data_IF_728299796553
#
_entry.id   IF_728299796553
#
_cell.length_a   1.000
_cell.length_b   1.000
_cell.length_c   1.000
_cell.angle_alpha   90.00
_cell.angle_beta   90.00
_cell.angle_gamma   90.00
#
_symmetry.space_group_name_H-M   'P 1'
#
loop_
_entity.id
_entity.type
_entity.pdbx_description
1 polymer ?
#
# COMPACT_ATOMS: atom_id res chain seq x y z
N UNK A 1 2.89 8.02 -13.26
CA UNK A 1 2.95 6.63 -12.39
C UNK A 1 2.09 7.22 -11.23
N UNK A 2 1.48 6.60 -10.93
CA UNK A 2 1.07 6.57 -9.21
C UNK A 2 1.12 5.24 -8.17
N UNK A 3 1.62 5.73 -7.07
CA UNK A 3 1.71 5.00 -6.14
C UNK A 3 0.89 5.42 -4.88
N UNK A 4 0.14 3.73 -4.69
CA UNK A 4 -0.81 3.38 -3.88
C UNK A 4 -0.19 2.40 -2.69
N UNK A 5 -0.61 3.42 -1.67
CA UNK A 5 0.21 2.86 -0.27
C UNK A 5 -0.61 2.10 0.48
N UNK A 6 -0.75 0.53 0.82
CA UNK A 6 -1.81 0.46 1.89
C UNK A 6 -0.92 0.13 3.13
N UNK A 7 -0.96 1.03 3.82
CA UNK A 7 -0.59 0.88 5.66
C UNK A 7 -2.04 0.48 6.46
N UNK A 8 -1.15 -0.59 7.64
CA UNK A 8 -1.99 -1.10 8.54
C UNK A 8 -1.47 -1.98 9.30
N UNK A 9 -2.11 -2.40 10.64
CA UNK A 9 -1.59 -3.41 11.06
C UNK A 9 -2.44 -5.09 10.64
N UNK A 10 -3.22 -4.97 9.55
CA UNK A 10 -3.67 -6.07 8.67
C UNK A 10 -3.33 -6.86 7.48
N UNK A 11 -2.65 -7.84 7.78
CA UNK A 11 -2.02 -8.48 6.75
C UNK A 11 -2.79 -8.78 5.64
N UNK A 12 -3.38 -9.65 5.73
CA UNK A 12 -4.45 -10.42 5.12
C UNK A 12 -5.45 -9.38 4.11
N UNK A 13 -5.92 -8.32 4.88
CA UNK A 13 -6.92 -7.09 4.38
C UNK A 13 -5.99 -6.44 3.24
N UNK A 14 -4.91 -5.92 3.94
CA UNK A 14 -3.81 -5.67 2.68
C UNK A 14 -3.17 -6.17 1.44
N UNK A 15 -3.31 -7.58 1.68
CA UNK A 15 -3.00 -8.44 0.85
C UNK A 15 -4.28 -8.46 -0.30
N UNK A 16 -5.61 -8.79 0.01
CA UNK A 16 -6.65 -8.71 -0.61
C UNK A 16 -6.50 -7.79 -1.42
N UNK A 17 -7.14 -6.67 -0.60
CA UNK A 17 -7.05 -5.57 -1.32
C UNK A 17 -6.51 -4.91 -2.49
N UNK A 18 -4.67 -5.47 -2.15
CA UNK A 18 -3.51 -5.45 -3.13
C UNK A 18 -3.90 -5.57 -4.39
N UNK A 19 -4.28 -7.03 -4.48
CA UNK A 19 -4.55 -8.13 -5.43
C UNK A 19 -5.50 -7.75 -6.37
N UNK A 20 -6.66 -6.95 -5.63
CA UNK A 20 -8.22 -6.40 -5.85
C UNK A 20 -7.66 -5.42 -6.83
N UNK A 21 -6.97 -4.20 -6.15
CA UNK A 21 -6.60 -3.09 -7.05
C UNK A 21 -6.22 -3.69 -8.25
N UNK A 22 -4.74 -4.55 -8.21
CA UNK A 22 -4.11 -4.90 -9.22
C UNK A 22 -5.11 -5.22 -10.50
N UNK A 23 -5.78 -6.45 -9.92
CA UNK A 23 -6.57 -7.13 -11.12
C UNK A 23 -7.65 -5.62 -11.82
N UNK A 24 -8.27 -4.98 -11.03
CA UNK A 24 -8.83 -3.78 -11.40
C UNK A 24 -8.11 -2.99 -12.09
N UNK A 25 -6.94 -2.49 -12.28
CA UNK A 25 -6.40 -1.49 -13.27
C UNK A 25 -5.67 -2.26 -14.14
N UNK A 26 -5.59 -3.70 -14.33
CA UNK A 26 -5.30 -4.74 -15.65
C UNK A 26 -6.78 -4.41 -16.28
N UNK A 27 -7.57 -4.82 -15.97
CA UNK A 27 -8.81 -4.76 -16.45
C UNK A 27 -8.94 -3.15 -17.05
N UNK A 28 -8.61 -2.28 -17.15
CA UNK A 28 -8.59 -0.91 -17.57
C UNK A 28 -7.70 -1.08 -18.65
N UNK A 29 -6.67 -1.69 -18.50
CA UNK A 29 -5.54 -1.69 -19.33
C UNK A 29 -4.37 -1.00 -19.40
N UNK A 30 -4.10 -0.90 -17.85
CA UNK A 30 -2.59 -0.04 -17.11
C UNK A 30 -1.83 -1.47 -16.74
N UNK A 31 -0.64 -0.71 -16.70
CA UNK A 31 0.55 -1.76 -16.35
C UNK A 31 0.75 -1.25 -15.34
N UNK A 32 0.86 -2.23 -14.11
CA UNK A 32 0.86 -2.70 -12.44
C UNK A 32 1.57 -3.65 -11.90
N UNK A 33 2.14 -2.58 -11.32
CA UNK A 33 3.59 -3.10 -10.52
C UNK A 33 2.87 -3.40 -8.59
N UNK A 34 2.95 -4.54 -8.23
CA UNK A 34 2.73 -4.84 -6.69
C UNK A 34 3.80 -4.61 -6.02
N UNK A 35 4.69 -4.27 -5.14
CA UNK A 35 5.24 -4.19 -3.72
C UNK A 35 4.46 -5.09 -2.90
N UNK A 36 5.16 -5.98 -2.53
CA UNK A 36 4.79 -6.81 -1.55
C UNK A 36 5.93 -6.92 -0.41
N UNK A 37 5.28 -5.99 0.47
CA UNK A 37 6.22 -5.79 1.86
C UNK A 37 5.48 -6.72 3.13
N UNK A 38 4.39 -7.19 2.94
CA UNK A 38 3.81 -8.01 4.00
C UNK A 38 4.55 -8.84 4.71
N UNK A 39 5.01 -8.76 5.85
CA UNK A 39 5.66 -9.54 6.60
C UNK A 39 5.10 -10.64 6.71
N UNK A 40 4.12 -11.02 7.46
CA UNK A 40 3.33 -12.16 7.79
C UNK A 40 2.90 -13.61 6.83
N UNK A 41 2.03 -12.72 5.59
CA UNK A 41 1.45 -13.48 4.93
C UNK A 41 1.91 -12.74 3.36
N UNK A 42 2.77 -13.58 2.58
CA UNK A 42 3.10 -13.03 1.37
C UNK A 42 1.81 -13.08 0.48
N UNK A 43 1.91 -11.90 -0.57
CA UNK A 43 1.10 -12.51 -1.52
C UNK A 43 0.60 -13.38 -2.45
N UNK A 44 -0.07 -13.42 -2.71
CA UNK A 44 -0.01 -14.80 -4.20
C UNK A 44 0.32 -14.28 -5.46
N UNK A 45 0.77 -15.11 -6.56
CA UNK A 45 0.98 -14.63 -7.70
C UNK A 45 -0.09 -14.32 -8.13
N UNK A 46 -0.45 -12.46 -8.82
CA UNK A 46 -0.76 -12.18 -9.84
C UNK A 46 -0.99 -12.17 -11.12
N UNK A 47 -1.66 -13.03 -11.84
CA UNK A 47 -1.70 -13.02 -13.37
C UNK A 47 -1.44 -11.71 -14.02
N UNK A 48 -0.46 -11.39 -15.37
CA UNK A 48 -0.74 -9.86 -15.87
C UNK A 48 -0.16 -8.71 -14.59
N UNK A 49 0.58 -9.23 -13.75
CA UNK A 49 0.73 -8.08 -13.13
C UNK A 49 2.26 -8.63 -12.48
N UNK A 50 3.33 -7.36 -12.11
CA UNK A 50 4.56 -7.75 -12.12
C UNK A 50 4.53 -7.50 -10.68
N UNK A 51 5.37 -8.53 -9.94
CA UNK A 51 5.38 -8.22 -8.68
C UNK A 51 6.91 -8.46 -8.39
N UNK A 52 6.40 -7.50 -6.86
CA UNK A 52 8.30 -7.05 -6.50
C UNK A 52 8.31 -7.85 -4.82
N UNK A 53 8.68 -8.55 -4.71
CA UNK A 53 8.82 -8.79 -2.79
C UNK A 53 10.11 -7.67 -2.01
N UNK A 54 10.07 -7.34 -0.81
CA UNK A 54 10.81 -6.83 -0.11
C UNK A 54 10.15 -7.50 0.99
N UNK A 55 11.45 -8.24 1.55
CA UNK A 55 11.04 -9.09 2.99
C UNK A 55 12.06 -8.08 4.37
N UNK A 56 12.22 -7.13 4.06
CA UNK A 56 13.02 -6.48 5.33
C UNK A 56 12.19 -4.66 5.17
N UNK A 57 12.88 -3.93 6.07
CA UNK A 57 12.39 -2.54 6.11
C UNK A 57 13.00 -2.14 4.70
N UNK A 58 11.89 -1.48 4.21
CA UNK A 58 11.80 -1.25 2.63
C UNK A 58 12.25 0.13 2.40
N UNK A 59 12.86 0.51 3.46
CA UNK A 59 13.68 2.24 3.05
C UNK A 59 14.90 2.52 2.34
N UNK A 60 15.86 1.47 2.68
CA UNK A 60 16.89 1.50 2.04
C UNK A 60 16.56 0.79 0.43
N UNK A 61 15.76 0.21 -0.08
CA UNK A 61 15.29 -0.07 -1.46
C UNK A 61 14.35 0.31 -2.26
N UNK A 62 13.02 0.93 -1.43
CA UNK A 62 11.70 1.30 -2.01
C UNK A 62 11.88 2.51 -3.52
N UNK A 63 12.69 3.57 -2.90
CA UNK A 63 13.29 4.36 -3.85
C UNK A 63 14.08 3.99 -5.01
N UNK A 64 15.06 3.05 -5.21
CA UNK A 64 15.57 2.28 -6.00
C UNK A 64 14.55 1.89 -6.62
N UNK A 65 13.92 0.66 -6.31
CA UNK A 65 12.82 -0.49 -6.68
C UNK A 65 11.91 0.48 -7.72
N UNK A 66 11.22 1.66 -6.94
CA UNK A 66 10.53 2.71 -7.62
C UNK A 66 10.94 3.55 -9.03
N UNK A 67 12.42 3.88 -9.46
CA UNK A 67 13.26 4.44 -9.94
C UNK A 67 13.26 3.58 -11.63
N UNK A 68 13.31 2.02 -11.45
CA UNK A 68 13.36 1.48 -12.00
C UNK A 68 12.14 0.75 -12.71
N UNK A 69 10.87 1.28 -12.35
CA UNK A 69 9.24 0.78 -12.61
C UNK A 69 8.83 1.67 -13.86
N UNK A 70 8.62 0.80 -15.08
CA UNK A 70 7.92 1.90 -15.85
C UNK A 70 6.12 1.51 -15.70
N UNK A 71 5.50 0.38 -14.78
CA UNK A 71 4.45 0.54 -15.01
C UNK A 71 3.22 1.90 -14.25
N UNK A 72 2.48 2.28 -15.00
CA UNK A 72 1.45 3.37 -14.43
C UNK A 72 1.00 3.31 -13.26
N UNK A 73 0.66 2.20 -12.28
CA UNK A 73 0.34 2.01 -11.12
C UNK A 73 1.33 1.10 -10.52
N UNK A 74 1.58 1.98 -9.58
CA UNK A 74 2.88 1.11 -8.15
C UNK A 74 1.27 0.71 -6.98
N UNK A 75 1.31 -0.23 -6.27
CA UNK A 75 0.69 -0.89 -5.70
C UNK A 75 1.85 -1.33 -4.03
N UNK A 76 1.52 -0.62 -3.33
CA UNK A 76 2.79 -1.04 -2.35
C UNK A 76 1.85 -1.78 -1.15
N UNK A 77 2.12 -2.70 -0.43
CA UNK A 77 1.08 -3.13 0.45
C UNK A 77 2.70 -3.13 1.81
N UNK A 78 2.74 -2.01 2.61
CA UNK A 78 3.46 -1.85 3.63
C UNK A 78 3.58 -2.82 4.66
N UNK A 79 4.83 -3.39 5.13
CA UNK A 79 4.73 -4.79 6.27
C UNK A 79 3.59 -3.73 7.72
N UNK A 80 2.69 -4.13 8.45
CA UNK A 80 2.61 -3.99 9.08
C UNK A 80 3.61 -4.06 10.60
N UNK A 81 4.74 -4.25 10.37
CA UNK A 81 5.84 -4.18 11.42
C UNK A 81 6.64 -2.56 11.03
N UNK A 82 6.73 -1.88 10.31
CA UNK A 82 6.98 -0.47 9.51
C UNK A 82 5.92 0.59 10.78
N UNK A 83 6.62 1.15 11.56
CA UNK A 83 6.37 2.19 12.19
C UNK A 83 5.09 3.72 11.39
N UNK A 84 4.40 3.86 11.48
CA UNK A 84 3.75 5.21 10.27
C UNK A 84 4.24 5.90 10.24
N UNK A 85 4.95 6.84 11.57
CA UNK A 85 6.23 7.85 10.82
C UNK A 85 7.10 7.90 10.49
N UNK A 86 7.50 6.42 10.57
CA UNK A 86 8.75 6.27 9.68
C UNK A 86 8.40 5.78 8.45
N UNK A 87 7.11 5.13 8.12
CA UNK A 87 6.38 4.96 6.69
C UNK A 87 6.15 6.19 5.78
N UNK A 88 5.59 6.97 6.72
CA UNK A 88 5.47 8.75 6.04
C UNK A 88 6.31 9.34 5.79
N UNK A 89 7.68 9.36 6.52
CA UNK A 89 8.85 9.98 6.18
C UNK A 89 9.55 9.43 5.53
N UNK A 90 9.73 8.08 5.03
CA UNK A 90 9.85 7.18 3.92
C UNK A 90 9.17 7.99 2.61
N UNK A 91 7.99 7.66 2.60
CA UNK A 91 7.21 8.48 1.85
C UNK A 91 7.62 9.70 1.64
N UNK A 92 7.74 10.63 2.14
CA UNK A 92 8.19 11.97 1.93
C UNK A 92 9.43 11.97 1.17
N UNK A 93 10.40 11.35 1.53
CA UNK A 93 11.51 11.54 0.77
C UNK A 93 11.28 10.99 -0.37
N UNK A 94 10.75 10.07 -0.40
CA UNK A 94 10.64 9.56 -2.05
C UNK A 94 10.04 10.17 -3.33
N UNK A 95 8.61 11.71 -2.44
CA UNK A 95 8.06 12.03 -3.02
C UNK A 95 8.95 13.42 -3.60
N UNK A 96 9.90 13.90 -2.52
CA UNK A 96 11.04 14.45 -2.68
C UNK A 96 11.83 14.29 -3.56
N UNK A 97 12.31 12.94 -4.26
CA UNK A 97 13.37 12.44 -5.40
C UNK A 97 12.85 12.44 -6.17
N UNK A 98 10.85 12.12 -6.11
CA UNK A 98 10.19 11.68 -7.14
C UNK A 98 9.11 12.57 -7.65
N UNK A 99 9.51 13.72 -7.84
CA UNK A 99 8.68 14.80 -7.89
C UNK A 99 7.16 14.61 -8.70
N UNK A 100 7.63 13.31 -9.68
CA UNK A 100 5.82 13.73 -10.70
C UNK A 100 5.55 12.71 -9.89
N UNK A 101 6.03 11.36 -8.98
CA UNK A 101 4.69 10.60 -8.63
C UNK A 101 4.08 10.73 -7.72
N UNK A 102 2.84 10.28 -8.30
CA UNK A 102 1.57 10.66 -7.54
C UNK A 102 1.34 9.86 -6.54
N UNK A 103 1.66 10.24 -4.85
CA UNK A 103 1.07 9.28 -3.74
C UNK A 103 0.31 9.00 -3.55
N UNK A 104 -0.75 8.04 -3.15
CA UNK A 104 -1.70 7.78 -2.38
C UNK A 104 -1.14 7.25 -1.18
N UNK A 105 -2.09 7.38 -0.08
CA UNK A 105 -2.01 6.46 1.12
C UNK A 105 -3.27 6.12 1.50
N UNK A 106 -3.59 4.68 2.06
CA UNK A 106 -4.45 3.96 2.60
C UNK A 106 -4.14 3.35 3.97
N UNK A 107 -4.77 4.15 4.84
CA UNK A 107 -4.80 2.98 6.31
C UNK A 107 -5.86 2.39 6.32
N UNK A 108 -5.62 0.89 6.30
CA UNK A 108 -6.86 -0.09 6.84
C UNK A 108 -6.86 -0.19 8.34
N UNK A 109 -7.57 0.32 9.05
CA UNK A 109 -8.36 -0.29 10.05
C UNK A 109 -8.94 -1.03 11.22
N UNK A 110 -8.22 -1.90 11.77
CA UNK A 110 -9.46 -3.08 12.10
C UNK A 110 -9.39 -2.59 13.66
N UNK A 111 -10.31 -2.28 14.33
CA UNK A 111 -10.66 -1.75 15.73
C UNK A 111 -10.24 -2.10 16.27
N UNK A 112 -10.60 -4.02 16.17
CA UNK A 112 -10.60 -4.89 17.48
C UNK A 112 -8.54 -5.32 17.61
N UNK A 113 -7.82 -4.72 16.60
CA UNK A 113 -6.51 -4.81 16.60
C UNK A 113 -5.67 -3.60 16.82
N UNK A 114 -6.44 -2.22 16.17
CA UNK A 114 -5.66 -1.20 16.47
C UNK A 114 -6.26 -0.51 17.98
N UNK A 115 -7.22 -0.74 18.61
CA UNK A 115 -7.48 -0.38 20.08
C UNK A 115 -6.34 -0.87 20.86
N UNK A 116 -5.93 -1.79 20.65
CA UNK A 116 -4.38 -2.08 21.48
C UNK A 116 -3.63 -1.15 21.23
N UNK A 117 -3.28 -0.34 20.15
CA UNK A 117 -2.26 0.40 19.82
C UNK A 117 -2.39 1.90 19.28
N UNK A 118 -3.56 2.38 20.26
CA UNK A 118 -4.34 4.09 19.95
C UNK A 118 -3.22 4.68 19.55
N UNK A 119 -2.00 4.85 19.80
CA UNK A 119 -1.12 5.86 19.21
C UNK A 119 -1.11 5.28 17.57
N UNK A 120 -0.63 4.31 16.80
CA UNK A 120 -0.62 3.63 15.97
C UNK A 120 -1.31 4.03 15.06
N UNK A 121 -2.52 3.78 15.46
CA UNK A 121 -4.08 4.27 14.89
C UNK A 121 -4.43 5.93 14.64
N UNK A 122 -3.94 6.83 15.73
CA UNK A 122 -3.82 7.89 15.16
C UNK A 122 -2.88 8.51 14.64
N UNK A 123 -1.63 7.86 14.38
CA UNK A 123 -0.82 8.56 13.61
C UNK A 123 -1.03 7.97 11.73
N UNK A 124 -1.87 6.76 11.64
CA UNK A 124 -2.59 6.11 10.23
C UNK A 124 -3.29 6.96 10.14
N UNK A 125 -4.67 7.45 11.12
CA UNK A 125 -5.44 8.25 10.78
C UNK A 125 -5.24 9.53 10.55
N UNK A 126 -3.80 10.51 11.03
CA UNK A 126 -3.58 12.11 10.90
C UNK A 126 -2.71 11.78 9.48
N UNK A 127 -2.25 10.74 9.04
CA UNK A 127 -1.21 10.92 8.05
C UNK A 127 -1.80 10.38 6.36
N UNK A 128 -2.84 9.33 6.67
CA UNK A 128 -3.39 8.95 5.76
C UNK A 128 -4.25 9.31 4.59
N UNK A 129 -4.40 9.57 3.52
CA UNK A 129 -5.06 10.48 2.33
C UNK A 129 -6.58 9.89 2.48
N UNK A 130 -6.83 8.66 2.64
CA UNK A 130 -7.47 7.79 3.03
C UNK A 130 -8.13 6.44 3.71
N UNK A 131 -9.09 6.49 5.04
CA UNK A 131 -9.04 5.50 5.75
C UNK A 131 -10.12 4.71 5.51
N UNK A 132 -10.31 3.37 5.72
CA UNK A 132 -10.64 1.85 5.51
C UNK A 132 -10.51 1.15 6.82
N UNK A 133 -11.99 1.50 7.31
CA UNK A 133 -12.74 0.87 8.91
C UNK A 133 -12.70 -0.58 8.39
N UNK A 134 -12.24 -1.68 9.32
CA UNK A 134 -12.66 -2.83 8.95
C UNK A 134 -13.74 -3.32 10.13
N UNK A 135 -14.41 -4.47 9.95
CA UNK A 135 -14.22 -5.36 7.93
C UNK A 135 -15.12 -4.57 6.84
N UNK A 136 -14.77 -4.51 6.07
CA UNK A 136 -15.53 -3.85 4.72
C UNK A 136 -15.87 -4.62 3.77
N UNK A 137 -16.94 -3.69 2.47
CA UNK A 137 -17.14 -4.98 1.31
C UNK A 137 -16.11 -4.22 0.59
N UNK A 138 -15.44 -5.18 -0.34
CA UNK A 138 -13.94 -4.25 -0.99
C UNK A 138 -14.62 -3.70 -2.29
N UNK A 139 -15.78 -4.29 -2.71
CA UNK A 139 -16.40 -3.61 -3.63
C UNK A 139 -16.86 -2.05 -4.21
N UNK A 140 -17.55 -1.94 -2.64
CA UNK A 140 -17.67 -0.04 -2.50
C UNK A 140 -16.06 0.27 -2.19
N UNK A 141 -15.38 -0.06 -1.88
CA UNK A 141 -13.81 0.29 -1.60
C UNK A 141 -13.39 0.38 -2.71
N UNK A 142 -13.44 -0.29 -3.79
CA UNK A 142 -12.66 -0.36 -5.02
C UNK A 142 -12.62 0.98 -6.22
N UNK A 143 -14.52 1.42 -6.01
CA UNK A 143 -15.00 2.43 -6.84
C UNK A 143 -14.14 3.77 -6.15
N UNK A 144 -14.07 4.42 -4.92
CA UNK A 144 -13.27 5.14 -4.06
C UNK A 144 -11.90 5.84 -4.43
N UNK A 145 -11.35 4.00 -4.23
CA UNK A 145 -10.06 4.36 -4.74
C UNK A 145 -9.58 5.06 -5.99
N UNK A 146 -10.05 4.46 -7.11
CA UNK A 146 -9.88 4.35 -8.56
C UNK A 146 -10.73 5.11 -9.19
N UNK A 147 -11.73 5.56 -8.89
CA UNK A 147 -12.09 7.35 -9.39
C UNK A 147 -11.35 8.30 -9.40
#
# INVERSE_FOLDING_TARGET
MRLIVLAGLVSVEKTELAVMLAQYFVRRGQTVTLIDNVSRTPMPPVEAVQQVRIEDDPAPVLLSTLENLTSDVVIFAASETVPPDVLFLLLDDVQQQLPALAVQTLALIDTRTCDCFPQFRVSLESYADGVINLPVEWASVLEEIAG
#
